data_IF_404711359536
#
_entry.id   IF_404711359536
#
_cell.length_a   1.000
_cell.length_b   1.000
_cell.length_c   1.000
_cell.angle_alpha   90.00
_cell.angle_beta   90.00
_cell.angle_gamma   90.00
#
_symmetry.space_group_name_H-M   'P 1'
#
loop_
_entity.id
_entity.type
_entity.pdbx_description
1 polymer ?
#
# COMPACT_ATOMS: atom_id res chain seq x y z
N UNK A 1 -16.85 -13.47 -9.42
CA UNK A 1 -15.09 -12.86 -9.88
C UNK A 1 -15.35 -12.33 -10.72
N UNK A 2 -14.37 -11.17 -10.64
CA UNK A 2 -13.91 -10.30 -12.10
C UNK A 2 -13.06 -11.14 -12.50
N UNK A 3 -12.76 -11.11 -14.27
CA UNK A 3 -11.94 -11.59 -15.13
C UNK A 3 -11.04 -10.70 -15.22
N UNK A 4 -9.48 -11.31 -14.91
CA UNK A 4 -8.06 -10.20 -14.96
C UNK A 4 -7.11 -11.28 -15.68
N UNK A 5 -6.08 -10.46 -16.17
CA UNK A 5 -5.43 -11.02 -17.14
C UNK A 5 -4.69 -11.95 -17.07
N UNK A 6 -4.03 -12.56 -17.58
CA UNK A 6 -3.08 -14.01 -16.97
C UNK A 6 -1.78 -12.88 -16.17
N UNK A 7 -1.40 -12.20 -16.92
CA UNK A 7 -0.45 -10.99 -16.20
C UNK A 7 -0.57 -10.63 -15.07
N UNK A 8 -1.54 -10.38 -14.66
CA UNK A 8 -1.87 -9.20 -13.53
C UNK A 8 -2.20 -10.45 -12.56
N UNK A 9 -2.90 -11.55 -12.98
CA UNK A 9 -3.03 -12.57 -12.25
C UNK A 9 -1.50 -13.46 -11.50
N UNK A 10 -0.63 -13.29 -12.89
CA UNK A 10 0.75 -13.85 -12.15
C UNK A 10 1.15 -12.81 -11.10
N UNK A 11 1.05 -11.53 -10.97
CA UNK A 11 1.53 -9.69 -10.33
C UNK A 11 1.13 -10.57 -9.05
N UNK A 12 -0.48 -10.56 -8.90
CA UNK A 12 -0.63 -10.96 -7.55
C UNK A 12 -0.41 -11.77 -7.15
N UNK A 13 -0.30 -13.20 -7.52
CA UNK A 13 0.55 -14.52 -7.01
C UNK A 13 1.59 -13.90 -6.48
N UNK A 14 2.78 -13.37 -6.83
CA UNK A 14 3.81 -13.13 -6.31
C UNK A 14 3.83 -12.17 -5.73
N UNK A 15 2.72 -10.59 -4.81
CA UNK A 15 3.01 -10.23 -3.99
C UNK A 15 2.01 -10.77 -2.57
N UNK A 16 1.41 -11.88 -2.80
CA UNK A 16 0.60 -12.39 -2.10
C UNK A 16 0.74 -14.01 -1.60
N UNK A 17 0.72 -14.08 -0.28
CA UNK A 17 0.99 -15.67 0.00
C UNK A 17 0.33 -16.74 -0.30
N UNK A 18 0.65 -17.81 -0.92
CA UNK A 18 -0.19 -19.11 -1.09
C UNK A 18 -1.67 -18.91 -0.67
N UNK A 19 -1.78 -18.54 -0.33
CA UNK A 19 -3.44 -18.32 0.32
C UNK A 19 -3.80 -17.34 0.03
N UNK A 20 -3.08 -16.61 -0.77
CA UNK A 20 -3.70 -15.55 -1.54
C UNK A 20 -3.73 -14.12 -0.90
N UNK A 21 -3.15 -14.10 0.57
CA UNK A 21 -3.49 -12.90 1.26
C UNK A 21 -1.96 -11.87 1.42
N UNK A 22 -2.40 -10.61 1.74
CA UNK A 22 -1.44 -9.70 1.58
C UNK A 22 -0.59 -9.57 2.46
N UNK A 23 0.73 -9.12 2.81
CA UNK A 23 1.54 -7.93 4.10
C UNK A 23 2.50 -7.83 3.14
N UNK A 24 2.37 -6.63 2.49
CA UNK A 24 3.81 -6.01 1.96
C UNK A 24 3.85 -4.76 3.62
N UNK A 25 5.55 -5.33 3.15
CA UNK A 25 6.59 -3.98 3.40
C UNK A 25 6.41 -2.48 2.89
N UNK A 26 6.05 -1.56 3.33
CA UNK A 26 5.84 -0.50 2.96
C UNK A 26 6.81 0.47 3.39
N UNK A 27 7.66 0.87 2.11
CA UNK A 27 9.11 1.81 2.58
C UNK A 27 9.39 3.12 1.10
N UNK A 28 8.36 2.81 0.73
CA UNK A 28 8.20 4.17 -0.31
C UNK A 28 8.06 5.96 0.28
N UNK A 29 8.27 5.60 1.55
CA UNK A 29 8.51 6.97 2.51
C UNK A 29 9.74 7.73 1.73
N UNK A 30 9.74 8.77 1.63
CA UNK A 30 10.69 10.18 1.22
C UNK A 30 10.86 11.34 2.28
N UNK A 31 10.32 12.06 1.43
CA UNK A 31 10.19 13.25 2.49
C UNK A 31 10.15 13.17 4.29
N UNK A 32 9.03 12.48 3.85
CA UNK A 32 8.69 12.23 5.39
C UNK A 32 9.89 11.74 6.50
N UNK A 33 10.46 10.71 5.75
CA UNK A 33 12.09 10.26 6.50
C UNK A 33 12.98 11.24 6.43
N UNK A 34 12.89 12.33 5.48
CA UNK A 34 14.51 13.01 5.92
C UNK A 34 13.98 13.99 6.81
N UNK A 35 12.52 14.38 6.82
CA UNK A 35 12.47 15.20 7.76
C UNK A 35 12.05 14.81 9.13
N UNK A 36 12.01 13.38 9.75
CA UNK A 36 12.16 12.84 10.51
C UNK A 36 13.50 13.14 11.42
N UNK A 37 14.02 12.99 10.53
CA UNK A 37 15.45 12.48 11.11
C UNK A 37 16.78 13.13 9.63
N UNK A 38 17.48 14.13 10.18
CA UNK A 38 18.31 14.84 9.30
C UNK A 38 19.87 13.53 9.05
N UNK A 39 19.64 13.33 9.80
CA UNK A 39 20.53 12.17 8.94
C UNK A 39 20.49 11.09 7.96
N UNK A 40 19.49 10.97 7.58
CA UNK A 40 18.63 10.51 6.72
C UNK A 40 18.41 11.38 5.56
N UNK A 41 18.83 12.80 5.89
CA UNK A 41 18.65 14.02 4.18
C UNK A 41 19.10 13.67 3.18
N UNK A 42 20.46 12.71 2.93
CA UNK A 42 20.89 12.94 1.34
C UNK A 42 20.43 11.28 1.13
N UNK A 43 20.30 11.08 -0.26
CA UNK A 43 19.84 9.93 -1.19
C UNK A 43 20.15 9.17 -0.22
N UNK A 44 21.27 8.67 -0.43
CA UNK A 44 22.66 7.93 -0.18
C UNK A 44 22.42 7.24 1.33
N UNK A 45 22.33 8.14 2.70
CA UNK A 45 21.93 7.64 3.60
C UNK A 45 20.43 7.34 3.68
N UNK A 46 19.45 7.80 2.96
CA UNK A 46 17.86 7.14 3.27
C UNK A 46 18.08 5.75 2.59
N UNK A 47 18.83 5.59 1.14
CA UNK A 47 19.45 4.49 0.76
C UNK A 47 19.49 3.32 1.41
N UNK A 48 20.68 3.68 2.33
CA UNK A 48 21.15 2.72 3.55
C UNK A 48 20.41 2.59 4.30
N UNK A 49 19.71 3.39 4.89
CA UNK A 49 18.18 2.57 5.67
C UNK A 49 17.55 1.86 5.41
N UNK A 50 16.80 2.46 4.11
CA UNK A 50 15.84 1.63 3.46
C UNK A 50 16.37 0.12 3.43
N UNK A 51 17.36 0.01 2.67
CA UNK A 51 18.46 -1.53 2.38
C UNK A 51 18.27 -1.89 3.50
N UNK A 52 18.83 -1.37 4.91
CA UNK A 52 18.90 -1.96 6.37
C UNK A 52 17.49 -2.89 6.75
N UNK A 53 16.40 -2.47 6.43
CA UNK A 53 15.11 -2.15 6.75
C UNK A 53 14.43 -3.29 5.69
N UNK A 54 14.84 -3.56 4.38
CA UNK A 54 14.27 -4.45 3.46
C UNK A 54 15.12 -5.79 3.31
N UNK A 55 16.45 -5.60 3.73
CA UNK A 55 17.43 -6.84 4.08
C UNK A 55 17.00 -7.80 5.35
N UNK A 56 16.82 -7.18 6.16
CA UNK A 56 16.36 -7.54 7.40
C UNK A 56 14.92 -7.78 7.44
N UNK A 57 13.88 -7.69 6.88
CA UNK A 57 12.67 -7.67 7.35
C UNK A 57 11.82 -8.11 6.27
N UNK A 58 11.94 -8.09 5.06
CA UNK A 58 11.60 -8.49 3.30
C UNK A 58 11.07 -9.73 3.69
N UNK A 59 12.02 -10.98 3.74
CA UNK A 59 11.59 -12.44 3.78
C UNK A 59 10.49 -12.95 4.90
N UNK A 60 10.10 -12.04 5.52
CA UNK A 60 8.62 -11.77 6.35
C UNK A 60 7.12 -11.61 5.95
N UNK A 61 7.55 -10.99 4.71
CA UNK A 61 6.66 -10.16 3.96
C UNK A 61 6.57 -10.69 2.99
N UNK A 62 5.56 -10.56 2.18
CA UNK A 62 5.14 -11.38 0.95
C UNK A 62 5.29 -10.17 -0.18
N UNK A 63 5.44 -9.29 -0.20
CA UNK A 63 5.88 -7.81 -0.95
C UNK A 63 6.43 -7.12 -0.13
N UNK A 64 7.45 -6.17 -0.93
CA UNK A 64 8.39 -5.14 -0.28
C UNK A 64 7.53 -3.93 -1.71
N UNK A 65 7.25 -2.79 -1.00
CA UNK A 65 6.59 -1.47 -1.19
C UNK A 65 7.50 -0.01 -1.45
N UNK A 66 8.58 -0.13 -1.87
CA UNK A 66 9.54 0.89 -2.46
C UNK A 66 9.70 1.95 -3.49
N UNK A 67 9.84 3.04 -3.26
CA UNK A 67 9.99 4.51 -4.11
C UNK A 67 11.40 3.45 -5.02
N UNK A 68 11.15 4.31 -6.76
CA UNK A 68 12.21 4.35 -7.81
C UNK A 68 13.17 5.29 -7.44
N UNK A 69 13.45 6.31 -6.30
CA UNK A 69 14.19 7.33 -6.72
C UNK A 69 15.66 6.87 -5.83
N UNK A 70 15.24 6.30 -4.57
CA UNK A 70 16.22 5.96 -3.77
C UNK A 70 16.50 4.37 -3.32
N UNK A 71 15.66 3.74 -3.83
CA UNK A 71 15.48 1.87 -3.21
C UNK A 71 15.22 1.65 -4.15
N UNK A 72 13.94 1.34 -4.74
CA UNK A 72 13.67 -0.11 -5.95
C UNK A 72 15.25 -0.69 -6.48
N UNK A 73 15.39 0.47 -7.19
CA UNK A 73 16.97 -0.07 -8.07
C UNK A 73 17.84 -0.55 -7.19
N UNK A 74 18.52 0.04 -5.77
CA UNK A 74 19.34 -0.52 -5.12
C UNK A 74 19.16 -1.70 -4.15
N UNK A 75 17.80 -1.78 -3.73
CA UNK A 75 17.31 -3.10 -3.53
C UNK A 75 17.60 -4.58 -4.37
N UNK A 76 17.28 -4.19 -5.47
CA UNK A 76 18.08 -5.16 -6.39
C UNK A 76 19.35 -5.47 -6.87
N UNK A 77 19.97 -4.43 -7.13
CA UNK A 77 20.98 -4.56 -7.21
C UNK A 77 21.73 -5.03 -5.90
N UNK A 78 21.73 -5.26 -4.83
CA UNK A 78 22.13 -5.38 -3.93
C UNK A 78 21.62 -6.88 -3.40
N UNK A 79 20.81 -7.12 -3.75
CA UNK A 79 19.63 -8.71 -3.66
C UNK A 79 19.01 -8.46 -2.72
N UNK A 80 18.79 -7.11 -1.57
CA UNK A 80 18.19 -7.10 -0.53
C UNK A 80 16.38 -7.59 -0.44
N UNK A 81 16.14 -7.82 -1.44
CA UNK A 81 14.75 -8.53 -1.89
C UNK A 81 14.98 -9.62 -2.13
N UNK A 82 14.14 -10.66 -1.23
CA UNK A 82 14.32 -12.56 -1.51
C UNK A 82 13.55 -12.67 -2.98
N UNK A 83 14.15 -13.89 -3.66
CA UNK A 83 13.06 -13.98 -5.13
C UNK A 83 11.89 -14.31 -4.75
N UNK A 84 11.19 -14.88 -3.50
CA UNK A 84 10.11 -15.27 -3.10
C UNK A 84 9.06 -14.23 -2.70
N UNK A 85 10.01 -12.83 -2.91
CA UNK A 85 8.99 -11.63 -2.00
C UNK A 85 9.01 -10.74 -3.74
N UNK A 86 7.53 -10.15 -3.61
CA UNK A 86 6.99 -9.21 -4.90
C UNK A 86 7.40 -7.89 -4.92
N UNK A 87 8.07 -7.67 -5.73
CA UNK A 87 8.43 -5.95 -6.00
C UNK A 87 6.60 -5.28 -5.93
N UNK A 88 6.62 -4.16 -5.57
CA UNK A 88 5.39 -3.25 -5.57
C UNK A 88 6.40 -1.53 -5.71
N UNK A 89 5.95 -1.12 -6.50
CA UNK A 89 7.04 0.57 -6.82
C UNK A 89 6.17 1.64 -6.80
N UNK A 90 6.13 2.59 -5.81
CA UNK A 90 5.49 3.33 -6.30
C UNK A 90 5.95 4.18 -7.45
N UNK A 91 4.71 5.00 -8.08
CA UNK A 91 4.53 5.73 -9.50
C UNK A 91 4.44 7.52 -9.04
N UNK A 92 3.92 7.16 -7.90
CA UNK A 92 3.57 9.26 -7.64
C UNK A 92 4.54 9.95 -7.06
N UNK A 93 5.25 11.24 -7.11
CA UNK A 93 5.61 12.32 -6.86
C UNK A 93 5.03 12.31 -5.32
N UNK A 94 6.16 12.52 -3.96
CA UNK A 94 5.62 12.75 -2.79
C UNK A 94 5.02 13.99 -2.23
N UNK A 95 3.87 13.81 -1.77
CA UNK A 95 2.43 15.03 -1.49
C UNK A 95 2.03 15.24 -2.22
N UNK A 96 1.24 16.29 -2.88
CA UNK A 96 0.52 16.88 -3.36
C UNK A 96 1.29 18.05 -4.40
N UNK A 97 -0.05 18.79 -5.20
CA UNK A 97 0.04 20.17 -5.63
C UNK A 97 -1.38 20.63 -5.66
N UNK A 98 -1.64 21.98 -6.24
CA UNK A 98 -2.44 22.66 -5.58
C UNK A 98 -2.84 23.52 -4.34
N UNK A 99 -4.10 23.60 -4.00
CA UNK A 99 -4.64 23.77 -2.64
C UNK A 99 -4.61 22.70 -1.69
N UNK A 100 -4.36 23.37 -0.23
CA UNK A 100 -4.76 22.55 0.73
C UNK A 100 -6.41 21.08 0.74
N UNK A 101 -7.23 22.05 0.06
CA UNK A 101 -8.44 21.45 0.17
C UNK A 101 -8.79 21.14 -1.28
N UNK A 102 -7.62 21.83 -2.31
CA UNK A 102 -8.19 21.09 -3.79
C UNK A 102 -6.96 20.16 -4.53
N UNK A 103 -6.64 19.25 -3.86
CA UNK A 103 -5.36 18.81 -3.83
C UNK A 103 -5.06 17.92 -5.52
N UNK A 104 -3.84 17.82 -5.82
CA UNK A 104 -3.60 17.26 -7.27
C UNK A 104 -2.92 16.31 -7.04
N UNK A 105 -2.64 15.45 -7.57
CA UNK A 105 -1.64 13.81 -7.45
C UNK A 105 -0.56 13.92 -9.03
N UNK A 106 0.70 13.74 -8.93
CA UNK A 106 1.73 13.61 -10.02
C UNK A 106 2.35 12.31 -9.95
N UNK A 107 2.66 11.89 -11.31
CA UNK A 107 3.93 10.61 -11.67
C UNK A 107 4.85 11.68 -11.51
N UNK A 108 6.05 10.86 -10.84
CA UNK A 108 7.48 11.05 -10.53
C UNK A 108 7.79 11.12 -11.92
N UNK A 109 8.51 12.68 -11.92
CA UNK A 109 8.84 13.32 -13.11
C UNK A 109 9.82 11.93 -14.14
N UNK A 110 9.65 11.64 -15.35
CA UNK A 110 10.71 10.98 -15.74
C UNK A 110 10.59 9.53 -16.01
N UNK A 111 9.44 8.56 -14.84
CA UNK A 111 8.92 7.95 -13.87
C UNK A 111 7.69 7.29 -14.80
N UNK A 112 7.25 5.94 -14.56
CA UNK A 112 6.18 5.44 -15.67
C UNK A 112 5.58 4.18 -15.51
N UNK A 113 4.72 3.40 -15.45
CA UNK A 113 3.90 2.16 -15.19
C UNK A 113 4.76 1.22 -16.37
N UNK A 114 5.08 2.03 -17.77
CA UNK A 114 6.20 0.95 -18.52
C UNK A 114 7.82 0.43 -17.85
N UNK A 115 7.88 1.61 -17.34
CA UNK A 115 9.53 1.43 -16.44
C UNK A 115 9.53 0.71 -15.37
N UNK A 116 8.56 0.94 -14.62
CA UNK A 116 8.27 0.13 -13.51
C UNK A 116 7.96 -1.66 -13.80
N UNK A 117 7.79 -1.65 -14.72
CA UNK A 117 7.30 -3.02 -15.55
C UNK A 117 8.50 -3.48 -15.92
N UNK A 118 9.53 -2.59 -16.82
CA UNK A 118 10.42 -3.29 -17.55
C UNK A 118 11.28 -3.53 -16.10
N UNK A 119 11.37 -2.83 -15.14
CA UNK A 119 12.20 -3.32 -13.69
C UNK A 119 12.03 -4.20 -13.46
N UNK A 120 10.91 -4.93 -13.57
CA UNK A 120 10.67 -6.28 -12.74
C UNK A 120 9.82 -6.03 -11.75
N UNK A 121 8.96 -4.89 -11.61
CA UNK A 121 8.17 -4.82 -10.50
C UNK A 121 6.66 -5.76 -10.99
N UNK A 122 6.31 -6.26 -9.94
CA UNK A 122 5.35 -7.07 -9.60
C UNK A 122 3.95 -6.72 -9.83
N UNK A 123 3.61 -5.26 -8.73
CA UNK A 123 2.60 -4.22 -8.86
C UNK A 123 3.24 -2.50 -9.27
N UNK A 124 2.46 -2.28 -9.10
CA UNK A 124 2.77 -0.59 -9.18
C UNK A 124 1.72 -0.25 -8.00
N UNK A 125 2.28 0.99 -7.24
CA UNK A 125 1.34 1.60 -6.08
C UNK A 125 1.10 2.97 -6.44
N UNK A 126 -0.28 3.66 -6.37
CA UNK A 126 -0.11 4.85 -6.94
C UNK A 126 -1.32 5.37 -5.51
N UNK A 127 -0.47 6.34 -4.94
CA UNK A 127 -1.28 7.42 -3.87
C UNK A 127 -2.11 8.87 -4.49
N UNK A 128 -3.15 8.62 -4.06
CA UNK A 128 -3.85 9.86 -4.39
C UNK A 128 -4.18 10.63 -3.12
N UNK A 129 -4.37 11.57 -2.78
CA UNK A 129 -5.23 12.15 -1.78
C UNK A 129 -6.09 12.80 -2.54
N UNK A 130 -7.39 12.29 -1.54
CA UNK A 130 -9.00 12.13 -1.96
C UNK A 130 -10.01 12.19 -1.08
N UNK A 131 -10.73 13.41 -1.40
CA UNK A 131 -11.87 13.49 -0.53
C UNK A 131 -13.53 13.89 -1.99
N UNK A 132 -14.11 12.87 -1.58
CA UNK A 132 -15.33 12.42 -2.76
C UNK A 132 -15.95 13.89 -3.09
N UNK A 133 -16.05 15.13 -1.93
CA UNK A 133 -16.85 16.53 -2.13
C UNK A 133 -15.77 17.55 -2.30
N UNK A 134 -14.38 17.37 -2.59
CA UNK A 134 -13.31 18.30 -3.31
C UNK A 134 -13.60 18.90 -5.03
N UNK A 135 -13.24 19.85 -5.13
CA UNK A 135 -13.60 20.25 -6.82
C UNK A 135 -12.75 19.27 -7.17
N UNK A 136 -11.29 18.64 -6.86
CA UNK A 136 -10.09 18.14 -8.08
C UNK A 136 -11.08 16.64 -7.69
N UNK A 137 -11.99 15.72 -7.35
CA UNK A 137 -12.35 14.60 -6.87
C UNK A 137 -12.61 14.40 -8.31
N UNK A 138 -13.02 14.90 -9.36
CA UNK A 138 -13.30 14.36 -10.85
C UNK A 138 -11.96 14.12 -11.40
N UNK A 139 -10.82 14.95 -11.45
CA UNK A 139 -9.51 15.23 -11.89
C UNK A 139 -8.56 13.98 -11.33
N UNK A 140 -9.02 13.58 -10.04
CA UNK A 140 -8.38 13.14 -9.66
C UNK A 140 -8.94 11.19 -9.81
N UNK A 141 -10.30 10.96 -9.81
CA UNK A 141 -10.81 9.88 -10.44
C UNK A 141 -10.29 9.56 -12.08
N UNK A 142 -9.98 10.88 -13.19
CA UNK A 142 -9.65 10.63 -14.21
C UNK A 142 -8.53 10.29 -14.59
N UNK A 143 -7.50 10.62 -13.13
CA UNK A 143 -5.94 10.64 -13.22
C UNK A 143 -5.88 9.04 -13.14
N UNK A 144 -6.58 8.52 -11.96
CA UNK A 144 -6.44 6.74 -11.48
C UNK A 144 -7.06 5.96 -12.73
N UNK A 145 -8.29 6.81 -13.13
CA UNK A 145 -8.49 5.98 -13.95
C UNK A 145 -7.19 5.64 -15.56
N UNK A 146 -6.91 6.78 -16.00
CA UNK A 146 -5.84 6.48 -16.66
C UNK A 146 -4.22 5.64 -16.38
N UNK A 147 -3.94 6.13 -15.10
CA UNK A 147 -2.89 4.91 -14.88
C UNK A 147 -3.32 3.62 -14.68
N UNK A 148 -4.76 3.49 -14.01
CA UNK A 148 -4.98 2.00 -14.61
C UNK A 148 -5.25 1.58 -15.82
N UNK A 149 -5.41 2.23 -16.60
CA UNK A 149 -5.51 2.04 -18.53
C UNK A 149 -3.75 1.93 -18.96
N UNK A 150 -3.01 2.29 -17.99
CA UNK A 150 -1.38 2.11 -18.21
C UNK A 150 -0.70 0.79 -17.51
N UNK A 151 -1.51 0.93 -16.80
CA UNK A 151 -1.27 -0.77 -15.99
C UNK A 151 -2.06 -2.24 -16.48
N UNK A 152 -3.28 -1.75 -17.43
CA UNK A 152 -3.93 -2.98 -18.16
C UNK A 152 -3.36 -3.62 -18.87
N UNK A 153 -2.42 -2.25 -19.87
CA UNK A 153 -1.80 -2.65 -21.46
C UNK A 153 -0.50 -2.92 -21.20
N UNK A 154 0.14 -2.55 -19.62
CA UNK A 154 1.26 -3.44 -19.47
C UNK A 154 1.29 -5.16 -18.45
N UNK A 155 -0.30 -5.66 -18.48
CA UNK A 155 -0.39 -6.36 -17.11
C UNK A 155 0.21 -6.41 -15.95
N UNK A 156 0.10 -4.81 -15.44
CA UNK A 156 1.11 -5.00 -14.37
C UNK A 156 -0.16 -4.57 -13.13
N UNK A 157 -0.42 -4.77 -11.89
CA UNK A 157 -1.51 -5.33 -10.60
C UNK A 157 -1.39 -3.48 -9.75
N UNK A 158 -2.34 -2.66 -10.26
CA UNK A 158 -2.51 -1.48 -9.92
C UNK A 158 -2.80 -1.62 -8.00
N UNK A 159 -2.32 -1.44 -7.06
CA UNK A 159 -2.29 -1.10 -5.64
C UNK A 159 -2.91 0.58 -5.68
N UNK A 160 -3.60 0.76 -5.37
CA UNK A 160 -4.41 2.18 -5.26
C UNK A 160 -4.31 2.49 -3.81
N UNK A 161 -3.94 3.82 -3.46
CA UNK A 161 -3.47 4.23 -2.16
C UNK A 161 -4.04 5.93 -1.85
N UNK A 162 -5.52 5.61 -1.83
CA UNK A 162 -6.11 6.97 -1.52
C UNK A 162 -5.89 7.59 -0.26
N UNK A 163 -5.73 8.53 0.15
CA UNK A 163 -5.54 9.32 1.36
C UNK A 163 -6.39 10.45 1.51
N UNK A 164 -7.09 9.93 2.73
CA UNK A 164 -8.45 11.58 3.13
C UNK A 164 -7.75 12.45 3.90
N UNK A 165 -8.56 13.45 3.74
CA UNK A 165 -8.35 14.60 3.74
C UNK A 165 -9.15 16.13 4.35
N UNK A 166 -9.14 16.77 5.02
CA UNK A 166 -10.78 17.78 5.30
C UNK A 166 -9.95 18.61 4.54
N UNK A 167 -11.66 19.45 4.06
CA UNK A 167 -11.78 20.77 3.25
C UNK A 167 -11.79 21.89 4.03
N UNK A 168 -11.27 21.43 5.46
CA UNK A 168 -11.41 22.67 6.28
C UNK A 168 -9.92 22.36 6.52
N UNK A 169 -8.75 23.49 6.46
CA UNK A 169 -7.56 23.10 6.92
C UNK A 169 -7.28 23.53 8.21
N UNK A 170 -7.63 24.06 8.87
CA UNK A 170 -7.68 24.07 10.53
C UNK A 170 -8.46 22.74 11.45
N UNK A 171 -9.08 21.88 10.69
CA UNK A 171 -9.33 20.59 11.63
C UNK A 171 -8.91 19.44 10.54
N UNK A 172 -8.79 18.37 11.65
CA UNK A 172 -8.40 17.12 11.06
C UNK A 172 -10.25 16.35 11.01
N UNK A 173 -9.92 15.74 9.98
CA UNK A 173 -11.63 14.92 10.30
C UNK A 173 -11.86 14.02 11.70
N UNK A 174 -13.05 14.26 11.61
CA UNK A 174 -14.01 13.46 12.77
C UNK A 174 -13.75 12.00 12.45
N UNK A 175 -14.23 11.43 13.40
CA UNK A 175 -14.52 9.63 13.02
C UNK A 175 -15.40 9.27 12.07
N UNK A 176 -16.23 10.64 12.23
CA UNK A 176 -17.95 10.32 11.47
C UNK A 176 -17.39 10.73 9.74
N UNK A 177 -17.03 11.87 10.05
CA UNK A 177 -16.37 12.21 8.35
C UNK A 177 -15.33 11.58 8.21
N UNK A 178 -14.09 10.62 8.59
CA UNK A 178 -13.04 9.97 7.90
C UNK A 178 -14.06 8.66 7.77
N UNK A 179 -15.08 8.22 8.59
CA UNK A 179 -15.54 6.98 8.12
C UNK A 179 -16.34 7.34 6.31
N UNK A 180 -16.85 8.38 6.17
CA UNK A 180 -17.80 8.88 5.22
C UNK A 180 -16.94 9.16 4.04
N UNK A 181 -15.55 9.60 4.41
CA UNK A 181 -14.48 10.01 3.27
C UNK A 181 -14.22 8.29 2.90
N UNK A 182 -13.29 7.75 3.75
CA UNK A 182 -12.88 6.65 3.03
C UNK A 182 -13.23 5.37 2.78
N UNK A 183 -15.20 5.39 3.16
CA UNK A 183 -16.05 4.26 2.71
C UNK A 183 -16.42 5.26 0.93
N UNK A 184 -16.79 6.37 0.79
CA UNK A 184 -16.86 6.85 -0.28
C UNK A 184 -15.88 6.97 -1.30
N UNK A 185 -14.63 7.01 -0.64
CA UNK A 185 -13.16 6.72 -1.52
C UNK A 185 -13.57 5.39 -2.04
N UNK A 186 -13.83 4.42 -1.28
CA UNK A 186 -13.69 2.82 -1.82
C UNK A 186 -14.69 2.17 -2.67
N UNK A 187 -15.59 3.05 -2.75
CA UNK A 187 -17.21 2.98 -3.92
C UNK A 187 -16.84 3.99 -5.16
N UNK A 188 -16.07 4.97 -4.86
CA UNK A 188 -15.61 5.52 -6.23
C UNK A 188 -14.33 5.29 -7.13
N UNK A 189 -13.41 5.48 -6.35
CA UNK A 189 -12.30 4.72 -6.96
C UNK A 189 -11.57 3.78 -7.20
N UNK A 190 -12.39 2.44 -6.45
CA UNK A 190 -12.11 1.21 -6.94
C UNK A 190 -12.58 0.35 -7.40
N UNK A 191 -13.49 0.96 -8.48
CA UNK A 191 -14.24 0.53 -9.54
C UNK A 191 -13.77 1.34 -10.80
N UNK A 192 -13.03 2.22 -10.62
CA UNK A 192 -12.26 2.76 -11.90
C UNK A 192 -10.51 1.65 -12.34
N UNK A 193 -10.89 0.87 -12.02
CA UNK A 193 -9.57 -0.11 -12.34
C UNK A 193 -8.54 -0.71 -11.71
N UNK A 194 -8.30 -0.13 -10.33
CA UNK A 194 -7.32 -0.79 -9.62
C UNK A 194 -8.12 -2.29 -8.95
N UNK A 195 -6.84 -3.34 -8.52
CA UNK A 195 -6.50 -4.35 -8.42
C UNK A 195 -6.65 -4.66 -7.07
N UNK A 196 -6.03 -3.37 -6.30
CA UNK A 196 -6.11 -3.76 -4.78
C UNK A 196 -6.29 -2.15 -4.50
N UNK A 197 -7.29 -2.15 -3.46
CA UNK A 197 -7.39 -0.90 -2.71
C UNK A 197 -6.43 -0.95 -1.09
N UNK A 198 -5.38 -0.07 -1.23
CA UNK A 198 -4.83 0.33 0.09
C UNK A 198 -5.28 1.29 1.00
N UNK A 199 -6.19 0.69 1.79
CA UNK A 199 -7.25 1.29 2.40
C UNK A 199 -6.65 1.99 4.18
N UNK A 200 -7.23 3.54 4.52
CA UNK A 200 -7.00 3.53 5.72
C UNK A 200 -7.81 3.26 6.61
N UNK A 201 -7.34 2.69 7.60
CA UNK A 201 -8.26 2.79 8.97
C UNK A 201 -9.46 3.80 8.59
N UNK A 202 -11.01 3.54 9.10
CA UNK A 202 -11.84 4.39 8.24
C UNK A 202 -12.33 5.16 9.77
N UNK A 203 -11.75 5.21 11.02
CA UNK A 203 -11.95 5.89 12.26
C UNK A 203 -10.55 6.34 12.44
N UNK A 204 -11.13 7.78 13.24
CA UNK A 204 -9.59 8.61 14.02
C UNK A 204 -8.94 7.28 14.88
N UNK A 205 -7.85 7.20 15.79
CA UNK A 205 -7.20 6.82 16.36
C UNK A 205 -7.58 6.93 17.89
N UNK A 206 -8.24 8.03 18.02
CA UNK A 206 -9.06 8.14 19.23
C UNK A 206 -10.28 7.63 19.71
N UNK A 207 -11.08 6.86 18.65
CA UNK A 207 -11.92 6.16 18.98
C UNK A 207 -11.29 4.51 18.69
N UNK A 208 -12.09 4.31 19.97
CA UNK A 208 -11.71 2.82 21.33
C UNK A 208 -12.92 1.60 21.08
N UNK A 209 -14.20 2.13 20.38
CA UNK A 209 -15.20 1.23 20.63
C UNK A 209 -15.20 0.51 19.25
N UNK A 210 -14.65 -0.76 19.31
CA UNK A 210 -15.09 -2.02 18.40
C UNK A 210 -15.73 -2.66 17.64
N UNK A 211 -16.87 -2.05 18.10
CA UNK A 211 -17.82 -2.44 17.63
C UNK A 211 -17.91 -1.42 16.38
N UNK A 212 -18.12 -0.55 16.93
CA UNK A 212 -17.82 1.27 15.39
C UNK A 212 -16.58 0.14 14.67
N UNK A 213 -15.46 0.02 14.75
CA UNK A 213 -14.28 -0.31 14.21
C UNK A 213 -14.64 -1.41 13.42
N UNK A 214 -15.52 -2.45 13.60
CA UNK A 214 -15.94 -3.86 12.73
C UNK A 214 -16.72 -2.80 11.62
N UNK A 215 -18.22 -2.27 11.91
CA UNK A 215 -18.95 -1.72 11.25
C UNK A 215 -18.46 -1.13 10.16
N UNK A 216 -17.34 -0.25 10.85
CA UNK A 216 -16.66 0.96 9.67
C UNK A 216 -15.68 -0.13 8.48
N UNK A 217 -15.16 -1.33 9.01
CA UNK A 217 -14.17 -1.99 8.08
C UNK A 217 -15.13 -2.90 6.97
N UNK A 218 -16.57 -3.40 7.27
CA UNK A 218 -17.73 -3.97 6.86
C UNK A 218 -18.00 -3.10 6.03
N UNK A 219 -18.12 -1.94 6.20
CA UNK A 219 -18.39 -0.90 5.08
C UNK A 219 -18.01 -0.75 3.94
N UNK A 220 -16.90 -0.51 4.55
CA UNK A 220 -15.54 -0.65 3.37
C UNK A 220 -15.61 -1.98 2.58
N UNK A 221 -15.57 -3.00 3.06
CA UNK A 221 -15.85 -4.56 2.41
C UNK A 221 -17.01 -4.52 1.40
N UNK A 222 -18.01 -3.96 1.86
CA UNK A 222 -19.38 -3.21 0.99
C UNK A 222 -18.89 -2.59 -0.22
N UNK A 223 -18.44 -1.57 0.31
CA UNK A 223 -18.09 -0.44 -0.88
C UNK A 223 -17.20 -1.30 -2.20
N UNK A 224 -16.16 -1.46 -1.65
CA UNK A 224 -14.67 -2.25 -2.20
C UNK A 224 -15.72 -3.86 -3.63
N UNK A 225 -15.44 -3.41 -4.65
CA UNK A 225 -15.56 -4.66 -5.63
C UNK A 225 -14.21 -5.39 -5.60
N UNK A 226 -13.20 -5.15 -4.77
CA UNK A 226 -11.96 -5.67 -5.35
C UNK A 226 -10.92 -6.10 -4.03
N UNK A 227 -10.08 -6.53 -3.46
CA UNK A 227 -9.50 -6.69 -2.36
C UNK A 227 -9.00 -5.61 -1.71
N UNK A 228 -9.24 -5.34 -0.15
CA UNK A 228 -8.69 -4.01 -0.03
C UNK A 228 -7.57 -4.84 1.08
N UNK A 229 -6.84 -3.79 1.32
CA UNK A 229 -5.71 -4.29 2.15
C UNK A 229 -5.53 -3.03 2.86
N UNK A 230 -5.23 -2.76 4.70
CA UNK A 230 -5.55 -2.38 5.40
C UNK A 230 -3.59 -1.53 5.48
N UNK A 231 -3.66 0.02 5.22
CA UNK A 231 -2.70 0.69 5.81
C UNK A 231 -2.07 0.87 7.33
N UNK A 232 -1.08 1.42 7.79
CA UNK A 232 -0.68 1.47 8.80
C UNK A 232 -0.86 2.48 9.59
N UNK A 233 -1.00 3.90 9.08
CA UNK A 233 -0.91 5.24 9.45
C UNK A 233 -0.16 5.63 10.11
N UNK A 234 0.89 4.54 10.65
CA UNK A 234 1.90 5.36 11.48
C UNK A 234 2.18 5.36 13.36
N UNK A 235 0.52 4.61 13.49
CA UNK A 235 0.10 4.40 14.73
C UNK A 235 0.40 3.27 15.48
N UNK A 236 0.75 3.37 16.80
CA UNK A 236 1.44 2.22 17.35
C UNK A 236 0.67 0.59 17.12
N UNK A 237 2.52 0.33 17.16
CA UNK A 237 2.35 -1.17 16.64
C UNK A 237 1.28 -2.07 17.51
N UNK A 238 1.02 -2.36 18.81
CA UNK A 238 -0.24 -2.39 19.40
C UNK A 238 -1.94 -2.22 18.87
N UNK A 239 -2.21 -1.03 18.90
CA UNK A 239 -3.33 -0.65 18.07
C UNK A 239 -3.54 -1.01 16.73
N UNK A 240 -2.34 -0.98 15.94
CA UNK A 240 -2.15 -1.95 15.02
C UNK A 240 -2.96 -2.67 14.71
N UNK A 241 -2.08 -3.92 16.17
CA UNK A 241 -2.46 -5.59 15.17
C UNK A 241 -3.75 -5.58 15.98
N UNK A 242 -4.55 -4.29 16.53
CA UNK A 242 -6.00 -4.69 17.05
C UNK A 242 -6.86 -4.50 15.64
N UNK A 243 -6.22 -3.32 14.85
CA UNK A 243 -6.82 -2.93 13.89
C UNK A 243 -6.86 -3.67 12.91
N UNK A 244 -5.93 -4.55 12.33
CA UNK A 244 -5.47 -5.84 11.64
C UNK A 244 -6.67 -6.98 11.58
N UNK A 245 -6.99 -6.72 13.58
CA UNK A 245 -7.63 -8.61 13.42
C UNK A 245 -8.92 -8.19 13.12
N UNK A 246 -9.50 -6.97 13.36
CA UNK A 246 -10.96 -6.36 13.41
C UNK A 246 -10.95 -5.93 11.64
N UNK A 247 -10.15 -5.16 11.08
CA UNK A 247 -10.08 -5.54 9.39
C UNK A 247 -10.26 -6.75 8.61
N UNK A 248 -9.60 -7.79 8.98
CA UNK A 248 -9.49 -9.01 8.39
C UNK A 248 -10.89 -9.77 8.60
N UNK A 249 -11.01 -9.86 10.07
CA UNK A 249 -12.23 -10.28 9.64
C UNK A 249 -13.77 -9.68 9.26
N UNK A 250 -13.38 -8.13 8.95
CA UNK A 250 -14.45 -7.80 8.20
C UNK A 250 -14.42 -7.69 6.56
N UNK A 251 -13.45 -8.41 6.38
CA UNK A 251 -13.22 -8.41 4.86
C UNK A 251 -12.26 -8.13 4.44
N UNK A 252 -10.85 -7.40 4.51
CA UNK A 252 -9.18 -6.69 4.36
C UNK A 252 -8.99 -8.30 3.85
N UNK A 253 -8.21 -8.23 2.75
CA UNK A 253 -6.93 -9.50 2.17
C UNK A 253 -5.54 -9.33 2.69
N UNK A 254 -5.79 -8.16 3.67
CA UNK A 254 -4.55 -8.05 4.39
C UNK A 254 -4.07 -6.97 4.61
N UNK A 255 -2.34 -6.66 4.81
CA UNK A 255 -2.03 -5.07 5.03
C UNK A 255 -1.12 -4.72 4.49
N UNK A 256 -0.70 -3.60 4.13
CA UNK A 256 0.41 -2.85 4.09
C UNK A 256 0.97 -2.04 5.10
N UNK A 257 2.11 -2.53 6.03
CA UNK A 257 2.52 -2.41 6.95
C UNK A 257 4.02 -1.59 6.68
N UNK A 258 3.89 -0.45 7.42
CA UNK A 258 5.73 0.43 7.24
C UNK A 258 5.69 1.13 8.94
N UNK A 259 5.57 1.87 9.37
CA UNK A 259 6.56 2.82 10.50
C UNK A 259 5.43 2.08 11.79
N UNK A 260 4.73 1.62 11.41
CA UNK A 260 3.71 0.97 12.70
C UNK A 260 5.04 -0.68 13.51
N UNK A 261 5.96 -1.03 12.13
CA UNK A 261 6.60 -2.23 12.42
C UNK A 261 8.22 -1.44 12.71
N UNK A 262 8.46 -0.63 11.83
CA UNK A 262 9.85 0.22 11.57
C UNK A 262 9.84 1.44 12.06
N UNK A 263 8.93 2.66 12.58
CA UNK A 263 9.49 3.65 13.34
C UNK A 263 10.79 4.30 14.05
N UNK A 264 10.80 3.12 14.78
CA UNK A 264 11.88 3.36 16.22
C UNK A 264 13.27 3.52 15.23
N UNK A 265 13.46 2.65 14.09
CA UNK A 265 14.83 2.73 13.79
C UNK A 265 14.97 3.29 12.67
N UNK A 266 14.25 4.84 12.68
CA UNK A 266 14.54 5.86 12.34
C UNK A 266 15.60 6.65 12.53
N UNK A 267 15.56 6.57 14.23
CA UNK A 267 16.38 7.77 15.06
C UNK A 267 17.54 6.66 15.49
N UNK A 268 17.43 5.38 15.18
CA UNK A 268 18.68 4.55 15.21
C UNK A 268 19.85 4.44 14.18
N UNK A 269 20.65 4.28 14.34
CA UNK A 269 22.27 3.99 13.63
C UNK A 269 22.72 2.88 13.72
N UNK A 270 23.74 2.45 13.25
CA UNK A 270 24.42 1.34 12.78
C UNK A 270 24.08 0.11 13.42
N UNK A 271 24.68 -0.63 14.46
CA UNK A 271 24.36 -1.86 15.12
C UNK A 271 23.12 -1.69 15.70
N UNK A 272 23.08 -0.98 16.84
CA UNK A 272 21.25 -0.42 17.51
C UNK A 272 19.96 -0.54 15.78
N UNK A 273 20.42 -0.04 15.29
CA UNK A 273 19.34 -0.40 14.73
C UNK A 273 19.22 -1.60 13.47
N UNK A 274 20.31 -2.31 13.42
CA UNK A 274 20.35 -3.57 12.51
C UNK A 274 19.90 -4.63 13.83
N UNK A 275 20.32 -4.10 15.46
CA UNK A 275 19.68 -5.34 16.74
C UNK A 275 18.39 -5.32 16.47
N UNK A 276 18.07 -3.92 16.68
CA UNK A 276 16.13 -3.82 16.37
C UNK A 276 15.51 -3.91 15.51
N UNK A 277 16.18 -4.33 14.14
CA UNK A 277 15.15 -4.84 12.84
C UNK A 277 16.13 -6.41 13.01
N UNK A 278 16.43 -6.89 13.75
CA UNK A 278 16.43 -8.43 13.73
C UNK A 278 15.91 -9.13 14.91
N UNK A 279 15.74 -8.33 15.73
CA UNK A 279 14.59 -8.82 17.45
C UNK A 279 13.14 -7.70 16.90
N UNK A 280 12.70 -6.86 17.40
CA UNK A 280 11.45 -6.36 17.89
C UNK A 280 10.71 -6.26 16.47
N UNK A 281 11.68 -5.32 15.61
CA UNK A 281 10.79 -5.57 13.78
C UNK A 281 10.49 -6.64 13.15
N UNK A 282 11.43 -7.62 13.30
CA UNK A 282 11.31 -8.97 12.51
C UNK A 282 10.22 -9.59 13.29
N UNK A 283 10.19 -9.65 14.94
CA UNK A 283 9.11 -10.72 15.39
C UNK A 283 7.37 -9.60 15.33
N UNK A 284 7.33 -8.59 15.02
CA UNK A 284 6.52 -7.49 14.36
C UNK A 284 5.70 -7.73 13.34
N UNK A 285 6.40 -8.02 12.38
CA UNK A 285 6.21 -8.41 11.20
C UNK A 285 5.42 -9.34 10.57
N UNK A 286 6.53 -10.31 11.54
CA UNK A 286 6.24 -12.05 11.73
C UNK A 286 4.76 -12.28 12.15
N UNK A 287 4.40 -11.47 13.11
CA UNK A 287 2.77 -12.10 13.95
C UNK A 287 1.79 -11.25 12.79
N UNK A 288 2.35 -9.91 12.35
CA UNK A 288 0.97 -9.36 11.38
C UNK A 288 0.87 -10.92 10.49
N UNK A 289 2.02 -10.80 9.83
CA UNK A 289 2.08 -11.81 8.71
C UNK A 289 1.10 -12.99 9.01
N UNK A 290 1.70 -13.53 10.12
CA UNK A 290 0.80 -14.97 10.93
C UNK A 290 -0.99 -14.59 11.10
N UNK A 291 -1.46 -13.13 11.54
CA UNK A 291 -2.52 -12.74 11.35
C UNK A 291 -3.11 -12.62 9.98
N UNK A 292 -2.49 -12.20 9.16
CA UNK A 292 -3.15 -11.87 8.25
C UNK A 292 -3.08 -13.49 7.18
N UNK A 293 -2.43 -14.21 7.34
CA UNK A 293 -2.41 -15.55 6.60
C UNK A 293 -3.52 -16.06 7.60
N UNK A 294 -3.91 -16.09 9.02
CA UNK A 294 -4.96 -17.21 9.78
C UNK A 294 -6.53 -16.15 9.19
N UNK A 295 -6.49 -14.71 9.38
CA UNK A 295 -7.83 -14.13 9.06
C UNK A 295 -8.05 -13.43 7.78
N UNK A 296 -7.39 -13.05 6.88
CA UNK A 296 -7.61 -12.16 5.94
C UNK A 296 -8.15 -13.00 4.99
N UNK A 297 -9.23 -12.38 4.03
CA UNK A 297 -9.65 -12.66 3.01
C UNK A 297 -9.24 -12.64 1.52
N UNK A 298 -8.85 -13.90 1.09
CA UNK A 298 -7.84 -14.45 -0.05
C UNK A 298 -8.29 -13.44 -1.27
N UNK A 299 -7.40 -12.76 -1.92
CA UNK A 299 -7.48 -12.05 -3.33
C UNK A 299 -8.43 -12.66 -4.29
N UNK A 300 -8.02 -14.73 -4.23
CA UNK A 300 -8.71 -15.73 -5.01
C UNK A 300 -10.14 -15.26 -4.74
N UNK A 301 -10.77 -14.86 -3.95
CA UNK A 301 -11.98 -14.43 -3.88
C UNK A 301 -13.18 -13.88 -4.50
N UNK A 302 -11.92 -12.56 -5.27
CA UNK A 302 -12.20 -11.70 -6.24
C UNK A 302 -12.30 -11.49 -7.49
N UNK A 303 -10.99 -12.69 -7.75
CA UNK A 303 -10.49 -12.68 -9.17
C UNK A 303 -10.33 -14.12 -9.93
N UNK A 304 -10.83 -14.39 -11.12
CA UNK A 304 -10.57 -15.44 -12.27
C UNK A 304 -10.02 -15.27 -13.35
N UNK A 305 -9.21 -15.71 -13.75
CA UNK A 305 -8.54 -15.97 -15.03
C UNK A 305 -8.37 -17.34 -15.58
N UNK A 306 -8.70 -17.50 -17.48
CA UNK A 306 -8.85 -18.13 -17.72
C UNK A 306 -7.60 -18.58 -19.01
N UNK A 307 -7.46 -19.52 -19.11
CA UNK A 307 -6.32 -20.08 -19.92
C UNK A 307 -6.57 -20.87 -20.76
N UNK A 308 -7.52 -20.99 -21.48
CA UNK A 308 -7.32 -22.14 -22.65
C UNK A 308 -6.62 -22.36 -23.50
N UNK A 309 -6.38 -23.93 -24.00
CA UNK A 309 -5.70 -24.11 -24.95
C UNK A 309 -5.54 -22.71 -26.30
N UNK A 310 -4.27 -22.38 -26.70
CA UNK A 310 -4.54 -21.57 -27.80
C UNK A 310 -4.79 -19.97 -27.01
N UNK A 311 -4.99 -19.58 -25.98
CA UNK A 311 -4.94 -18.36 -25.07
C UNK A 311 -4.26 -17.31 -25.86
N UNK A 312 -2.39 -17.71 -25.83
CA UNK A 312 -1.18 -16.73 -26.14
C UNK A 312 -1.80 -16.23 -27.47
N UNK A 313 -2.74 -16.72 -28.51
CA UNK A 313 -2.64 -15.99 -29.84
C UNK A 313 -3.71 -14.46 -29.95
N UNK A 314 -4.22 -14.63 -28.91
CA UNK A 314 -5.18 -13.58 -28.81
C UNK A 314 -4.71 -12.44 -27.20
N UNK A 315 -3.68 -12.86 -26.80
CA UNK A 315 -3.28 -11.93 -25.36
C UNK A 315 -2.36 -10.63 -25.78
#
# INVERSE_FOLDING_TARGET
>A
MKPISIGKLRGLQQISSQRGTFTALALDHRQNLRKANPLLASDEQLSRFKLDVTSTLASRATAVLLDPEVSAAQAIATRSIPNNVGLVVAVESTGYTGDAIARQAQIIPGWSVEKAKRMGASAIKLLVYYHPDSPTAPEIEAFTKNISNECDKHDLVLMLEPLSYSLDESKKLSSEEKRYVVVETAKRLAPLGADILKAEFPLDVTESNQTLWKDACEEISAASPIPWILLSAAVDYEIFVQQVIVACNAGASGIAVGRAVWKEAVMMDGDERIKFLRTTARSRISRLTSLCHALAKPYTDFYTADAPFGWHVNY
#
